data_IF_402419013096
#
_entry.id   IF_402419013096
#
_cell.length_a   1.000
_cell.length_b   1.000
_cell.length_c   1.000
_cell.angle_alpha   90.00
_cell.angle_beta   90.00
_cell.angle_gamma   90.00
#
_symmetry.space_group_name_H-M   'P 1'
#
loop_
_entity.id
_entity.type
_entity.pdbx_description
1 polymer ?
#
# COMPACT_ATOMS: atom_id res chain seq x y z
N UNK A 1 -16.44 -0.17 0.01
CA UNK A 1 -15.60 0.64 -0.36
C UNK A 1 -15.93 1.73 0.86
N UNK A 2 -14.94 1.87 2.09
CA UNK A 2 -14.61 2.80 2.59
C UNK A 2 -14.01 4.36 2.08
N UNK A 3 -15.27 5.10 2.77
CA UNK A 3 -14.79 6.79 1.95
C UNK A 3 -14.85 7.60 3.01
N UNK A 4 -13.69 7.91 3.33
CA UNK A 4 -12.92 8.45 4.90
C UNK A 4 -13.82 10.12 4.53
N UNK A 5 -14.12 11.16 5.40
CA UNK A 5 -14.01 12.37 4.73
C UNK A 5 -12.47 12.83 4.91
N UNK A 6 -12.11 13.79 3.78
CA UNK A 6 -10.78 14.07 3.82
C UNK A 6 -10.46 14.85 2.74
N UNK A 7 -9.10 15.15 2.18
CA UNK A 7 -8.72 15.61 0.78
C UNK A 7 -8.78 14.89 0.01
N UNK A 8 -9.76 15.05 -1.23
CA UNK A 8 -9.44 14.15 -2.15
C UNK A 8 -8.45 14.64 -3.53
N UNK A 9 -7.55 13.91 -3.69
CA UNK A 9 -6.34 13.40 -4.35
C UNK A 9 -6.94 13.60 -5.63
N UNK A 10 -7.19 14.40 -6.47
CA UNK A 10 -7.67 13.98 -8.24
C UNK A 10 -7.11 13.05 -9.09
N UNK A 11 -5.69 12.51 -8.86
CA UNK A 11 -5.11 11.77 -9.21
C UNK A 11 -5.18 10.10 -8.77
N UNK A 12 -5.46 10.07 -7.32
CA UNK A 12 -5.61 9.48 -6.83
C UNK A 12 -6.94 8.73 -6.63
N UNK A 13 -8.12 9.52 -6.09
CA UNK A 13 -9.79 9.38 -5.81
C UNK A 13 -8.95 8.90 -4.18
N UNK A 14 -8.70 9.54 -3.48
CA UNK A 14 -7.93 8.89 -1.73
C UNK A 14 -8.32 10.17 -1.15
N UNK A 15 -8.99 10.01 -0.02
CA UNK A 15 -9.19 10.59 0.98
C UNK A 15 -8.03 11.08 1.80
N UNK A 16 -7.07 11.86 1.90
CA UNK A 16 -6.07 12.17 2.70
C UNK A 16 -6.18 13.18 3.68
N UNK A 17 -5.47 12.98 4.25
CA UNK A 17 -5.44 13.98 5.68
C UNK A 17 -5.51 12.98 7.49
N UNK A 18 -5.39 13.99 8.47
CA UNK A 18 -5.17 13.56 9.59
C UNK A 18 -6.13 12.91 10.55
N UNK A 19 -7.52 13.71 10.24
CA UNK A 19 -8.67 12.59 10.55
C UNK A 19 -8.84 11.66 10.16
N UNK A 20 -8.34 11.85 8.45
CA UNK A 20 -8.80 10.09 8.12
C UNK A 20 -7.74 9.20 8.37
N UNK A 21 -6.50 9.18 8.49
CA UNK A 21 -5.40 8.53 9.72
C UNK A 21 -5.36 8.24 10.60
N UNK A 22 -6.81 8.92 11.52
CA UNK A 22 -6.87 8.61 12.78
C UNK A 22 -8.06 7.69 12.95
N UNK A 23 -9.09 7.72 12.11
CA UNK A 23 -10.01 6.96 11.75
C UNK A 23 -9.67 5.33 11.28
N UNK A 24 -8.37 5.29 10.38
CA UNK A 24 -8.16 4.08 10.03
C UNK A 24 -7.29 3.73 11.55
N UNK A 25 -6.47 4.48 12.50
CA UNK A 25 -6.24 3.54 13.51
C UNK A 25 -7.16 3.12 14.11
N UNK A 26 -8.11 3.30 14.55
CA UNK A 26 -9.52 2.76 14.83
C UNK A 26 -10.64 1.49 14.03
N UNK A 27 -10.01 1.25 12.79
CA UNK A 27 -10.32 -0.11 12.16
C UNK A 27 -9.54 -0.67 11.87
N UNK A 28 -9.91 -2.60 12.05
CA UNK A 28 -9.27 -3.17 11.71
C UNK A 28 -9.45 -4.11 10.28
N UNK A 29 -8.71 -4.27 9.31
CA UNK A 29 -9.14 -4.59 8.37
C UNK A 29 -9.03 -6.45 8.24
N UNK A 30 -10.29 -6.87 8.19
CA UNK A 30 -10.04 -8.53 7.72
C UNK A 30 -9.39 -8.66 6.51
N UNK A 31 -9.20 -8.01 5.98
CA UNK A 31 -7.99 -8.13 4.08
C UNK A 31 -7.69 -6.70 3.90
N UNK A 32 -6.46 -6.54 3.76
CA UNK A 32 -5.41 -5.72 2.76
C UNK A 32 -4.82 -6.09 1.85
N UNK A 33 -5.05 -5.55 0.78
CA UNK A 33 -4.94 -6.22 -0.52
C UNK A 33 -4.11 -4.42 -0.94
N UNK A 34 -2.72 -4.34 -1.06
CA UNK A 34 -1.89 -3.47 -1.52
C UNK A 34 -1.10 -3.55 -2.50
N UNK A 35 -0.75 -2.63 -3.35
CA UNK A 35 -0.01 -2.22 -4.73
C UNK A 35 1.47 -1.40 -3.94
N UNK A 36 2.40 -1.97 -4.80
CA UNK A 36 3.55 -1.43 -4.78
C UNK A 36 3.90 -0.60 -5.96
N UNK A 37 4.64 0.81 -5.88
CA UNK A 37 5.19 1.44 -6.78
C UNK A 37 6.68 1.14 -7.29
N UNK A 38 7.70 0.16 -6.37
CA UNK A 38 8.52 -0.80 -7.06
C UNK A 38 9.06 -2.11 -5.92
N UNK A 39 9.71 -2.63 -6.48
CA UNK A 39 9.72 -4.22 -6.04
C UNK A 39 11.35 -4.49 -6.38
N UNK A 40 12.31 -3.78 -6.64
CA UNK A 40 13.57 -3.92 -7.09
C UNK A 40 14.60 -4.39 -5.72
N UNK A 41 15.43 -5.67 -6.01
CA UNK A 41 15.86 -6.43 -4.88
C UNK A 41 14.91 -6.62 -4.19
N UNK A 42 13.68 -6.88 -4.28
CA UNK A 42 12.94 -7.87 -3.58
C UNK A 42 12.68 -7.29 -1.76
N UNK A 43 13.76 -6.02 -1.19
CA UNK A 43 14.05 -6.35 -0.22
C UNK A 43 12.61 -5.47 0.85
N UNK A 44 11.82 -5.09 0.23
CA UNK A 44 10.20 -4.36 0.32
C UNK A 44 9.46 -3.99 -0.70
N UNK A 45 8.15 -3.56 -0.10
CA UNK A 45 7.64 -2.58 -0.53
C UNK A 45 7.24 -0.98 -0.38
N UNK A 46 7.17 -0.32 -1.50
CA UNK A 46 7.72 0.88 -1.59
C UNK A 46 6.03 1.97 -2.11
N UNK A 47 6.58 3.12 -1.79
CA UNK A 47 5.87 4.15 -2.13
C UNK A 47 6.60 4.96 -2.84
N UNK A 48 5.72 5.97 -4.02
CA UNK A 48 6.26 7.15 -4.30
C UNK A 48 6.29 8.08 -3.63
N UNK A 49 5.23 8.04 -2.50
CA UNK A 49 5.06 9.48 -1.85
C UNK A 49 4.80 9.51 -0.66
N UNK A 50 5.24 10.18 0.48
CA UNK A 50 5.68 10.28 1.59
C UNK A 50 4.17 10.35 2.55
N UNK A 51 3.28 11.44 1.97
CA UNK A 51 2.08 11.41 2.15
C UNK A 51 1.26 10.25 2.10
N UNK A 52 1.95 8.78 1.31
CA UNK A 52 0.84 7.61 1.70
C UNK A 52 1.58 7.15 2.89
N UNK A 53 2.69 7.52 2.96
CA UNK A 53 3.78 6.09 4.24
C UNK A 53 2.50 6.40 5.34
N UNK A 54 2.07 7.11 5.96
CA UNK A 54 1.29 7.36 7.30
C UNK A 54 0.42 6.40 7.21
N UNK A 55 -0.55 6.58 6.13
CA UNK A 55 -1.53 5.83 5.95
C UNK A 55 -1.75 4.59 5.99
N UNK A 56 -0.41 4.01 5.01
CA UNK A 56 -0.29 2.51 4.48
C UNK A 56 0.10 1.49 5.78
N UNK A 57 1.26 2.23 6.32
CA UNK A 57 1.28 1.82 7.74
C UNK A 57 0.56 1.14 8.60
N UNK A 58 -0.20 2.18 8.74
CA UNK A 58 -1.49 2.47 9.93
C UNK A 58 -2.53 1.20 9.01
N UNK A 59 -2.53 0.78 8.11
CA UNK A 59 -3.25 -0.24 7.33
C UNK A 59 -2.89 -1.78 7.38
N UNK A 60 -1.42 -1.61 7.05
CA UNK A 60 -0.59 -2.99 7.30
C UNK A 60 -0.76 -3.61 8.33
N UNK A 61 -0.32 -2.52 9.63
CA UNK A 61 0.05 -2.32 11.24
C UNK A 61 -1.42 -3.77 11.80
N UNK A 62 -3.00 -3.01 11.08
CA UNK A 62 -4.45 -3.45 11.64
C UNK A 62 -5.07 -4.57 10.58
N UNK A 63 -4.15 -4.90 10.04
CA UNK A 63 -4.75 -6.01 9.07
C UNK A 63 -4.54 -7.42 9.27
N UNK A 64 -5.53 -8.29 9.70
CA UNK A 64 -5.79 -9.91 9.52
C UNK A 64 -4.48 -10.43 8.78
N UNK A 65 -5.17 -9.94 7.16
CA UNK A 65 -4.50 -10.91 6.06
C UNK A 65 -4.02 -9.66 5.20
N UNK A 66 -2.73 -9.55 4.65
CA UNK A 66 -1.85 -8.70 3.58
C UNK A 66 -1.62 -9.50 2.29
N UNK A 67 -2.57 -9.12 1.46
CA UNK A 67 -1.87 -9.43 -0.10
C UNK A 67 -1.36 -7.99 -0.72
N UNK A 68 -0.10 -9.12 -1.16
CA UNK A 68 0.62 -7.57 -2.31
C UNK A 68 0.27 -8.10 -3.32
N UNK A 69 -0.12 -7.17 -4.64
CA UNK A 69 -0.10 -7.18 -5.59
C UNK A 69 0.83 -6.40 -6.61
N UNK A 70 1.67 -6.91 -7.55
CA UNK A 70 2.70 -5.59 -7.99
C UNK A 70 2.67 -6.64 -9.37
N UNK A 71 2.65 -5.91 -10.52
CA UNK A 71 2.57 -6.02 -11.93
C UNK A 71 4.38 -6.39 -12.91
N UNK A 72 4.79 -7.27 -13.46
CA UNK A 72 6.68 -7.16 -13.73
C UNK A 72 7.15 -6.42 -13.89
N UNK A 73 6.51 -4.67 -14.32
CA UNK A 73 7.07 -3.87 -14.61
C UNK A 73 7.65 -3.05 -12.98
N UNK A 74 6.84 -3.62 -11.96
CA UNK A 74 7.12 -3.15 -10.31
C UNK A 74 8.93 -3.25 -10.24
N UNK A 75 8.95 -4.20 -10.79
CA UNK A 75 10.23 -5.46 -10.50
C UNK A 75 11.95 -4.58 -10.85
N UNK A 76 11.89 -3.89 -11.64
CA UNK A 76 13.41 -3.37 -12.35
C UNK A 76 12.97 -1.83 -11.54
N UNK A 77 11.72 -1.86 -10.85
CA UNK A 77 11.91 0.08 -10.22
C UNK A 77 12.50 0.09 -8.52
N UNK A 78 13.30 1.01 -8.39
CA UNK A 78 13.78 0.96 -7.15
C UNK A 78 12.73 1.72 -6.35
N UNK A 79 12.90 1.57 -5.14
CA UNK A 79 11.85 2.29 -4.09
C UNK A 79 12.41 3.41 -3.59
N UNK A 80 11.57 4.37 -3.45
CA UNK A 80 11.76 6.07 -3.09
C UNK A 80 12.30 5.72 -1.54
N UNK A 81 10.74 4.91 -0.65
CA UNK A 81 10.62 5.27 0.47
C UNK A 81 10.46 3.55 0.86
N UNK A 82 10.96 2.61 1.44
CA UNK A 82 10.67 1.37 2.18
C UNK A 82 9.67 1.34 3.09
N UNK A 83 8.58 1.04 3.19
CA UNK A 83 7.31 1.08 4.16
C UNK A 83 7.74 -0.67 4.91
N UNK A 84 7.58 -1.09 4.38
CA UNK A 84 7.54 -2.49 4.85
C UNK A 84 8.32 -3.57 4.18
N UNK A 85 8.32 -4.99 4.70
CA UNK A 85 9.32 -6.05 4.46
C UNK A 85 8.14 -6.78 3.39
N UNK A 86 8.69 -7.58 2.63
CA UNK A 86 8.03 -8.50 1.94
C UNK A 86 7.32 -9.76 2.45
N UNK A 87 7.79 -10.24 3.81
CA UNK A 87 7.66 -11.08 4.57
C UNK A 87 6.62 -10.83 5.74
N UNK A 88 6.23 -9.84 5.63
CA UNK A 88 4.93 -8.91 6.27
C UNK A 88 3.94 -9.48 5.76
N UNK A 89 3.93 -9.93 4.39
CA UNK A 89 2.65 -9.80 3.30
C UNK A 89 2.19 -11.62 3.21
N UNK A 90 1.08 -12.07 3.84
CA UNK A 90 0.70 -13.59 3.59
C UNK A 90 0.61 -13.95 2.07
N UNK A 91 0.33 -13.41 1.18
CA UNK A 91 0.20 -13.74 -0.23
C UNK A 91 0.56 -12.84 -1.30
N UNK A 92 1.58 -13.09 -2.06
CA UNK A 92 2.11 -12.38 -3.53
C UNK A 92 1.80 -12.54 -4.63
N UNK A 93 1.05 -11.60 -5.13
CA UNK A 93 0.60 -11.81 -6.65
C UNK A 93 1.22 -10.72 -8.14
N UNK A 94 1.90 -11.50 -8.69
CA UNK A 94 2.16 -10.88 -9.73
C UNK A 94 1.48 -10.61 -10.58
N UNK A 95 0.62 -9.75 -11.24
CA UNK A 95 0.96 -9.59 -12.42
C UNK A 95 1.52 -9.94 -13.64
N UNK A 96 1.10 -10.97 -14.64
CA UNK A 96 1.98 -11.31 -15.73
C UNK A 96 0.93 -10.42 -16.80
N UNK A 97 1.74 -9.56 -17.95
CA UNK A 97 1.17 -9.27 -19.03
C UNK A 97 1.20 -10.07 -19.84
N UNK A 98 0.44 -10.54 -20.85
CA UNK A 98 0.47 -11.59 -22.29
C UNK A 98 1.12 -10.38 -22.91
N UNK A 99 2.27 -10.99 -23.51
CA UNK A 99 2.71 -10.68 -24.95
C UNK A 99 1.77 -10.41 -25.98
#
# INVERSE_FOLDING_TARGET
>A
MLLVRGVVSKKGKRCSGYFAEQMLEQIHFDLAIIGSDGLKDLTGFGVGNTEEIGWERKVMNSASQKILIADSSKFDVYNVYTIGMLDEFDLFLRAEHPD
#
